data_IF_202375195009
#
_entry.id   IF_202375195009
#
_cell.length_a   1.000
_cell.length_b   1.000
_cell.length_c   1.000
_cell.angle_alpha   90.00
_cell.angle_beta   90.00
_cell.angle_gamma   90.00
#
_symmetry.space_group_name_H-M   'P 1'
#
loop_
_entity.id
_entity.type
_entity.pdbx_description
1 polymer ?
#
# COMPACT_ATOMS: atom_id res chain seq x y z
N UNK A 1 -1.13 -7.41 -15.20
CA UNK A 1 -1.71 -9.30 -15.10
C UNK A 1 -2.64 -9.42 -15.76
N UNK A 2 -4.14 -8.66 -15.41
CA UNK A 2 -5.15 -9.23 -15.09
C UNK A 2 -5.72 -9.28 -16.97
N UNK A 3 -4.75 -8.29 -17.75
CA UNK A 3 -5.66 -8.09 -19.21
C UNK A 3 -4.23 -9.69 -19.56
N UNK A 4 -3.49 -10.14 -18.99
CA UNK A 4 -2.53 -11.20 -19.53
C UNK A 4 -4.04 -13.00 -19.07
N UNK A 5 -4.29 -12.89 -18.23
CA UNK A 5 -5.08 -13.81 -17.59
C UNK A 5 -6.48 -13.76 -18.67
N UNK A 6 -6.58 -12.92 -19.78
CA UNK A 6 -7.49 -12.72 -20.61
C UNK A 6 -7.00 -13.85 -22.10
N UNK A 7 -6.13 -13.60 -22.22
CA UNK A 7 -5.49 -14.84 -23.12
C UNK A 7 -5.29 -16.30 -22.10
N UNK A 8 -5.31 -16.83 -21.22
CA UNK A 8 -5.32 -17.93 -21.31
C UNK A 8 -6.32 -18.84 -20.79
N UNK A 9 -6.25 -20.06 -21.07
CA UNK A 9 -7.54 -20.93 -20.25
C UNK A 9 -7.46 -20.75 -19.22
N UNK A 10 -8.87 -21.06 -18.85
CA UNK A 10 -9.30 -21.08 -17.02
C UNK A 10 -8.40 -22.74 -16.37
N UNK A 11 -8.20 -23.61 -17.21
CA UNK A 11 -7.62 -24.60 -16.40
C UNK A 11 -5.57 -24.79 -16.56
N UNK A 12 -5.63 -24.08 -17.17
CA UNK A 12 -3.96 -23.53 -17.31
C UNK A 12 -2.92 -23.28 -15.77
N UNK A 13 -2.23 -24.22 -15.71
CA UNK A 13 -1.31 -24.11 -14.80
C UNK A 13 -0.53 -22.47 -14.83
N UNK A 14 -0.93 -21.54 -15.85
CA UNK A 14 -0.35 -20.06 -15.72
C UNK A 14 -0.88 -19.06 -15.48
N UNK A 15 -2.71 -20.05 -15.68
CA UNK A 15 -3.69 -18.87 -14.88
C UNK A 15 -3.48 -19.04 -13.20
N UNK A 16 -3.16 -20.37 -12.95
CA UNK A 16 -2.86 -20.04 -10.95
C UNK A 16 -1.33 -19.80 -11.06
N UNK A 17 -0.42 -19.78 -11.66
CA UNK A 17 0.42 -18.82 -12.05
C UNK A 17 0.03 -17.32 -11.59
N UNK A 18 -0.62 -16.72 -12.63
CA UNK A 18 -1.26 -15.74 -12.62
C UNK A 18 -2.17 -15.59 -11.58
N UNK A 19 -2.90 -15.88 -10.82
CA UNK A 19 -3.46 -15.25 -9.55
C UNK A 19 -2.91 -15.66 -8.64
N UNK A 20 -1.89 -16.28 -8.14
CA UNK A 20 -0.94 -16.75 -7.45
C UNK A 20 0.13 -15.24 -7.35
N UNK A 21 0.41 -14.58 -7.65
CA UNK A 21 0.75 -13.59 -8.61
C UNK A 21 -0.05 -12.45 -7.92
N UNK A 22 -1.00 -12.31 -8.94
CA UNK A 22 -2.49 -10.93 -8.70
C UNK A 22 -2.44 -10.94 -6.68
N UNK A 23 -2.72 -12.35 -6.22
CA UNK A 23 -3.02 -12.24 -5.01
C UNK A 23 -1.85 -11.87 -3.89
N UNK A 24 -0.63 -12.45 -4.25
CA UNK A 24 0.55 -12.01 -3.57
C UNK A 24 1.03 -10.91 -3.51
N UNK A 25 0.74 -10.11 -4.71
CA UNK A 25 0.98 -8.77 -4.63
C UNK A 25 -0.19 -7.86 -4.15
N UNK A 26 -1.27 -8.23 -4.38
CA UNK A 26 -2.33 -7.47 -3.70
C UNK A 26 -2.31 -7.12 -2.03
N UNK A 27 -1.91 -8.75 -1.72
CA UNK A 27 -1.95 -8.98 0.17
C UNK A 27 -0.99 -7.80 0.51
N UNK A 28 -0.05 -7.16 -0.07
CA UNK A 28 0.60 -6.53 0.88
C UNK A 28 0.28 -4.84 0.89
N UNK A 29 -0.66 -4.93 0.08
CA UNK A 29 -1.24 -3.44 -0.08
C UNK A 29 -2.21 -3.12 0.85
N UNK A 30 -2.70 -3.83 1.92
CA UNK A 30 -3.19 -3.50 2.84
C UNK A 30 -2.10 -2.79 3.70
N UNK A 31 -0.98 -3.53 4.21
CA UNK A 31 -0.11 -3.33 5.19
C UNK A 31 0.71 -1.50 4.36
N UNK A 32 0.74 -1.46 2.85
CA UNK A 32 1.22 -0.22 2.66
C UNK A 32 0.31 0.80 2.48
N UNK A 33 -1.01 0.63 2.54
CA UNK A 33 -2.01 1.52 2.49
C UNK A 33 -1.96 2.09 4.45
N UNK A 34 -2.24 1.00 5.07
CA UNK A 34 -1.93 1.52 6.43
C UNK A 34 -0.77 2.29 7.09
N UNK A 35 0.54 1.90 6.66
CA UNK A 35 1.40 2.63 6.98
C UNK A 35 1.47 3.81 6.11
N UNK A 36 0.99 4.19 5.08
CA UNK A 36 0.45 5.69 3.82
C UNK A 36 -0.43 6.41 4.92
N UNK A 37 -1.49 5.58 5.51
CA UNK A 37 -2.79 6.48 6.20
C UNK A 37 -2.54 6.47 7.86
N UNK A 38 -1.32 5.64 8.51
CA UNK A 38 -0.59 6.56 9.46
C UNK A 38 0.50 7.57 9.58
N UNK A 39 0.44 8.21 8.41
CA UNK A 39 1.85 9.39 8.17
C UNK A 39 0.85 10.43 8.12
N UNK A 40 -0.58 10.37 7.43
CA UNK A 40 -1.40 11.16 7.87
C UNK A 40 -2.39 11.72 8.90
N UNK A 41 -1.96 10.78 9.93
CA UNK A 41 -3.13 10.48 11.74
C UNK A 41 -2.52 10.70 12.26
N UNK A 42 -2.88 11.91 13.17
CA UNK A 42 -2.19 12.57 14.41
C UNK A 42 -2.11 11.11 15.58
N UNK A 43 -1.33 11.29 16.66
CA UNK A 43 -1.11 10.20 17.38
C UNK A 43 -2.07 9.48 17.85
N UNK A 44 -3.26 10.63 18.61
CA UNK A 44 -4.10 10.35 19.85
C UNK A 44 -5.39 9.78 18.44
N UNK A 45 -5.09 9.52 17.36
CA UNK A 45 -6.13 8.82 16.25
C UNK A 45 -6.17 8.12 15.41
N UNK A 46 -4.56 7.60 15.84
CA UNK A 46 -4.21 6.16 15.30
C UNK A 46 -4.91 5.00 14.99
N UNK A 47 -5.63 4.93 16.63
CA UNK A 47 -6.30 3.89 16.68
C UNK A 47 -7.57 4.11 15.89
N UNK A 48 -8.17 5.21 16.00
CA UNK A 48 -9.79 5.19 15.16
C UNK A 48 -9.42 5.25 13.43
N UNK A 49 -8.12 5.47 13.10
CA UNK A 49 -8.14 5.48 11.59
C UNK A 49 -8.00 3.47 11.49
N UNK A 50 -6.86 3.26 12.52
CA UNK A 50 -6.64 1.61 12.27
C UNK A 50 -8.18 1.03 12.38
N UNK A 51 -8.86 1.03 12.96
CA UNK A 51 -10.47 0.45 13.16
C UNK A 51 -10.86 0.64 11.66
N UNK A 52 -11.03 2.32 11.32
CA UNK A 52 -11.75 2.57 9.77
C UNK A 52 -10.89 1.68 9.14
N UNK A 53 -9.67 1.87 8.91
CA UNK A 53 -9.01 0.83 7.75
C UNK A 53 -9.77 -0.84 7.96
N UNK A 54 -9.59 -1.57 8.87
CA UNK A 54 -10.34 -2.63 9.10
C UNK A 54 -11.61 -3.05 8.72
N UNK A 55 -11.95 -2.26 9.18
CA UNK A 55 -13.81 -2.04 8.19
C UNK A 55 -13.77 -1.39 6.81
N UNK A 56 -13.15 -0.92 6.45
CA UNK A 56 -13.24 -0.88 5.13
C UNK A 56 -12.68 -2.18 4.41
N UNK A 57 -11.57 -2.96 4.84
CA UNK A 57 -11.37 -3.71 4.35
C UNK A 57 -12.22 -5.52 4.28
N UNK A 58 -12.90 -4.82 5.61
CA UNK A 58 -14.01 -6.17 5.28
C UNK A 58 -15.32 -5.67 4.55
N UNK A 59 -15.69 -4.32 4.65
CA UNK A 59 -16.66 -4.17 3.36
C UNK A 59 -16.04 -3.98 1.84
N UNK A 60 -14.76 -3.91 1.52
CA UNK A 60 -14.66 -4.22 0.06
C UNK A 60 -14.41 -6.02 -0.03
N UNK A 61 -14.11 -6.81 1.36
CA UNK A 61 -13.88 -8.47 1.02
C UNK A 61 -15.29 -8.41 0.76
N UNK A 62 -16.42 -8.02 1.75
CA UNK A 62 -17.63 -8.35 1.51
C UNK A 62 -18.42 -7.94 -0.26
N UNK A 63 -17.77 -6.82 -0.75
CA UNK A 63 -18.23 -6.00 -1.73
C UNK A 63 -17.57 -7.11 -3.08
N UNK A 64 -16.42 -7.22 -2.62
CA UNK A 64 -15.52 -8.38 -4.02
C UNK A 64 -16.65 -9.23 -4.42
N UNK A 65 -16.89 -10.35 -4.02
CA UNK A 65 -18.09 -11.25 -4.52
C UNK A 65 -18.83 -11.14 -5.05
N UNK A 66 -19.59 -9.30 -5.02
CA UNK A 66 -20.70 -9.24 -5.22
C UNK A 66 -20.74 -8.65 -6.51
N UNK A 67 -19.68 -8.07 -6.71
CA UNK A 67 -19.21 -7.38 -7.78
C UNK A 67 -18.40 -8.18 -8.83
N UNK A 68 -17.66 -9.03 -8.40
CA UNK A 68 -17.73 -10.36 -9.06
C UNK A 68 -18.54 -11.91 -9.95
N UNK A 69 -19.81 -11.99 -8.92
CA UNK A 69 -20.06 -12.52 -9.30
C UNK A 69 -21.32 -12.19 -10.71
N UNK A 70 -21.40 -10.92 -11.01
CA UNK A 70 -22.53 -10.67 -11.88
C UNK A 70 -21.11 -10.80 -13.35
N UNK A 71 -19.90 -10.84 -13.34
CA UNK A 71 -19.29 -10.30 -14.41
C UNK A 71 -19.05 -12.26 -14.56
N UNK A 72 -18.94 -13.09 -14.08
CA UNK A 72 -18.90 -14.61 -14.01
C UNK A 72 -20.07 -15.09 -14.66
N UNK A 73 -21.52 -14.36 -14.40
CA UNK A 73 -22.67 -14.81 -14.75
C UNK A 73 -22.96 -14.37 -16.46
N UNK A 74 -22.44 -12.92 -16.57
CA UNK A 74 -22.76 -12.67 -18.50
C UNK A 74 -21.84 -12.75 -19.02
N UNK A 75 -20.13 -12.80 -18.43
CA UNK A 75 -18.93 -12.81 -19.34
C UNK A 75 -18.73 -14.58 -19.54
N UNK A 76 -19.07 -15.05 -18.71
CA UNK A 76 -18.89 -16.44 -18.28
C UNK A 76 -17.14 -16.71 -17.44
N UNK A 77 -16.67 -17.71 -18.09
CA UNK A 77 -15.35 -17.72 -17.03
C UNK A 77 -14.12 -16.56 -17.38
N UNK A 78 -14.42 -15.87 -18.33
CA UNK A 78 -13.42 -14.11 -18.45
C UNK A 78 -14.04 -13.36 -17.76
N UNK A 79 -15.15 -14.00 -17.28
CA UNK A 79 -15.45 -12.76 -16.11
C UNK A 79 -14.72 -12.30 -14.75
N UNK A 80 -14.15 -13.56 -14.44
CA UNK A 80 -13.18 -13.47 -13.05
C UNK A 80 -11.78 -12.47 -13.49
N UNK A 81 -11.57 -12.42 -15.04
CA UNK A 81 -10.19 -12.05 -14.90
C UNK A 81 -11.07 -10.21 -15.02
N UNK A 82 -12.04 -10.28 -16.11
CA UNK A 82 -12.78 -8.70 -16.14
C UNK A 82 -12.96 -7.97 -14.99
N UNK A 83 -13.29 -8.42 -13.71
CA UNK A 83 -14.15 -8.07 -12.09
C UNK A 83 -12.58 -7.77 -11.68
N UNK A 84 -11.79 -8.44 -11.50
CA UNK A 84 -10.19 -8.28 -11.32
C UNK A 84 -9.53 -6.57 -11.75
N UNK A 85 -9.31 -6.44 -13.69
CA UNK A 85 -9.34 -5.65 -14.04
C UNK A 85 -10.01 -4.29 -13.63
N UNK A 86 -11.18 -4.30 -13.58
CA UNK A 86 -11.66 -3.24 -12.94
C UNK A 86 -11.97 -2.49 -11.79
N UNK A 87 -11.47 -3.73 -10.93
CA UNK A 87 -11.41 -3.66 -9.67
C UNK A 87 -9.82 -2.83 -9.54
N UNK A 88 -8.77 -3.36 -9.85
CA UNK A 88 -7.60 -2.95 -10.08
C UNK A 88 -7.36 -1.19 -10.71
N UNK A 89 -8.16 -1.14 -12.04
CA UNK A 89 -7.94 -0.59 -12.23
C UNK A 89 -8.84 0.92 -11.79
N UNK A 90 -9.90 0.92 -11.29
CA UNK A 90 -10.63 1.81 -10.00
C UNK A 90 -10.15 1.87 -8.95
N UNK A 91 -9.12 1.00 -8.31
CA UNK A 91 -8.05 1.74 -7.71
C UNK A 91 -6.55 2.88 -8.24
N UNK A 92 -6.20 1.82 -9.03
CA UNK A 92 -5.41 2.62 -10.03
C UNK A 92 -5.92 4.51 -10.28
N UNK A 93 -7.27 4.28 -10.95
CA UNK A 93 -7.43 5.71 -11.11
C UNK A 93 -7.43 6.64 -9.56
N UNK A 94 -8.01 6.09 -8.78
CA UNK A 94 -8.02 6.58 -7.57
C UNK A 94 -6.62 6.91 -6.99
N UNK A 95 -6.13 6.03 -7.16
CA UNK A 95 -4.34 6.41 -6.40
C UNK A 95 -4.13 7.54 -7.45
N UNK A 96 -4.26 7.62 -9.06
CA UNK A 96 -3.27 8.55 -9.18
C UNK A 96 -4.19 9.95 -9.16
N UNK A 97 -5.34 9.59 -8.84
CA UNK A 97 -6.36 11.07 -8.44
C UNK A 97 -5.44 11.83 -7.01
N UNK A 98 -5.58 10.37 -5.93
CA UNK A 98 -5.05 10.79 -4.55
C UNK A 98 -3.46 11.35 -4.63
N UNK A 99 -3.10 11.29 -5.36
CA UNK A 99 -1.38 11.49 -5.00
C UNK A 99 -1.52 12.62 -5.68
N UNK A 100 -2.01 13.30 -6.73
CA UNK A 100 -2.35 14.34 -7.78
C UNK A 100 -2.83 15.81 -6.76
N UNK A 101 -4.03 15.01 -6.71
CA UNK A 101 -4.57 16.35 -5.83
C UNK A 101 -4.29 16.85 -4.40
N UNK A 102 -3.22 16.38 -3.51
CA UNK A 102 -2.76 15.94 -2.15
C UNK A 102 -0.98 16.04 -1.84
N UNK A 103 -0.51 16.74 -1.42
CA UNK A 103 1.07 16.76 -1.71
C UNK A 103 1.30 15.88 -0.18
N UNK A 104 1.82 15.08 0.14
CA UNK A 104 2.50 14.72 1.36
C UNK A 104 2.63 15.03 2.75
N UNK A 105 2.36 14.87 3.76
CA UNK A 105 2.44 15.22 4.77
C UNK A 105 3.86 15.70 5.37
N UNK A 106 4.59 16.79 5.41
CA UNK A 106 5.95 16.54 5.83
C UNK A 106 5.90 15.70 7.00
N UNK A 107 6.79 15.35 7.63
CA UNK A 107 6.86 14.04 8.54
C UNK A 107 7.22 14.89 9.67
N UNK A 108 6.34 15.98 10.42
CA UNK A 108 6.77 16.49 11.77
C UNK A 108 6.45 15.65 13.04
N UNK A 109 6.77 14.02 13.25
CA UNK A 109 6.43 13.53 14.25
C UNK A 109 7.50 13.18 14.52
N UNK A 110 7.53 13.51 16.12
CA UNK A 110 8.48 13.28 17.31
C UNK A 110 9.57 12.37 17.31
N UNK A 111 10.85 11.75 17.14
CA UNK A 111 11.61 11.27 17.04
C UNK A 111 11.47 9.96 17.79
N UNK A 112 10.99 9.99 18.66
CA UNK A 112 10.15 9.17 19.73
C UNK A 112 8.86 8.28 18.98
N UNK A 113 8.16 8.99 18.34
CA UNK A 113 6.80 8.07 17.75
C UNK A 113 7.07 7.28 16.01
N UNK A 114 8.45 7.60 15.80
CA UNK A 114 8.40 6.91 14.64
C UNK A 114 9.05 5.04 14.74
N UNK A 115 8.25 4.42 13.76
CA UNK A 115 8.48 2.94 14.24
C UNK A 115 9.90 2.58 14.33
N UNK A 116 10.26 1.37 15.33
CA UNK A 116 11.89 1.03 15.41
C UNK A 116 12.09 1.03 14.12
N UNK A 117 11.59 0.27 13.34
CA UNK A 117 12.16 0.31 11.99
C UNK A 117 12.63 1.48 10.98
N UNK A 118 11.85 2.80 11.58
CA UNK A 118 12.35 3.97 10.61
C UNK A 118 12.90 3.95 11.41
N UNK A 119 13.61 4.40 13.02
CA UNK A 119 14.62 4.87 14.02
C UNK A 119 16.05 3.62 13.27
N UNK A 120 16.08 2.83 13.22
CA UNK A 120 17.18 2.05 13.09
C UNK A 120 18.02 2.09 11.34
N UNK A 121 16.88 2.35 11.02
CA UNK A 121 17.64 2.90 9.59
C UNK A 121 18.14 3.95 9.61
N UNK A 122 17.92 4.87 10.38
CA UNK A 122 18.22 6.69 10.30
C UNK A 122 19.62 6.61 10.79
N UNK A 123 19.84 5.21 12.31
CA UNK A 123 21.02 5.14 13.59
C UNK A 123 22.18 5.48 12.88
N UNK A 124 22.88 5.19 11.20
CA UNK A 124 24.18 5.27 11.05
C UNK A 124 24.09 6.47 10.44
N UNK A 125 23.01 7.41 9.94
CA UNK A 125 23.23 8.76 9.62
C UNK A 125 23.34 9.46 10.82
N UNK A 126 22.58 9.30 11.89
CA UNK A 126 22.81 9.89 13.38
C UNK A 126 24.24 9.81 14.11
N UNK A 127 24.78 8.53 13.77
CA UNK A 127 25.99 8.63 14.26
C UNK A 127 27.20 8.87 13.25
N UNK A 128 27.26 9.27 12.27
CA UNK A 128 27.85 9.76 11.23
C UNK A 128 27.95 11.52 12.12
N UNK A 129 26.18 11.98 11.80
CA UNK A 129 26.17 13.52 12.06
C UNK A 129 26.89 13.97 13.34
N UNK A 130 27.09 13.42 14.29
CA UNK A 130 27.54 13.03 15.83
C UNK A 130 29.14 12.94 15.90
N UNK A 131 29.92 12.34 14.61
CA UNK A 131 30.74 12.65 14.21
C UNK A 131 31.50 13.37 13.50
N UNK A 132 30.66 13.99 12.97
CA UNK A 132 30.91 15.37 11.79
C UNK A 132 30.56 16.83 12.91
N UNK A 133 30.34 16.62 14.22
CA UNK A 133 30.23 17.79 14.72
C UNK A 133 30.96 18.27 15.71
N UNK A 134 32.55 17.42 15.69
CA UNK A 134 33.24 17.20 16.43
C UNK A 134 35.24 17.82 15.91
N UNK A 135 34.62 18.44 14.67
CA UNK A 135 35.65 19.58 13.63
C UNK A 135 35.96 20.73 14.47
N UNK A 136 37.25 20.64 15.33
CA UNK A 136 38.05 22.11 16.11
C UNK A 136 37.97 22.80 16.12
N UNK A 137 37.81 24.42 16.90
CA UNK A 137 37.70 25.58 16.50
C UNK A 137 39.25 25.67 16.26
N UNK A 138 39.11 26.13 14.46
CA UNK A 138 40.71 26.84 14.49
C UNK A 138 41.31 27.61 15.61
N UNK A 139 42.27 27.12 16.33
CA UNK A 139 43.28 28.01 16.99
C UNK A 139 43.10 29.84 16.72
N UNK A 140 42.38 30.73 17.30
CA UNK A 140 42.59 32.25 17.02
C UNK A 140 44.15 32.12 17.29
N UNK A 141 44.87 33.02 16.34
CA UNK A 141 45.87 33.74 15.99
C UNK A 141 46.23 34.75 17.04
#
# INVERSE_FOLDING_TARGET
MGLLMLTQTPSSWATTALLFAIGGFSFPLYAVGSAYTNDWVSQEQVGAAASQLVTLYGFGAMTGPLVAAPFLDIIGTQGFAWSIISLHALILLFLIYRIRAWHAPVTTKNWDNVSFHGRAFFVPATIVSLGVNRRDPKPKN
#
